data_IF_783836096195
#
_entry.id   IF_783836096195
#
_cell.length_a   1.000
_cell.length_b   1.000
_cell.length_c   1.000
_cell.angle_alpha   90.00
_cell.angle_beta   90.00
_cell.angle_gamma   90.00
#
_symmetry.space_group_name_H-M   'P 1'
#
loop_
_entity.id
_entity.type
_entity.pdbx_description
1 polymer ?
#
# COMPACT_ATOMS: atom_id res chain seq x y z
N UNK A 1 4.59 -12.76 -10.67
CA UNK A 1 5.13 -10.74 -10.19
C UNK A 1 4.38 -10.38 -11.97
N UNK A 2 3.01 -9.98 -11.93
CA UNK A 2 2.57 -9.43 -12.56
C UNK A 2 3.18 -8.52 -13.81
N UNK A 3 3.57 -8.05 -14.51
CA UNK A 3 3.51 -6.92 -15.81
C UNK A 3 2.52 -5.82 -15.60
N UNK A 4 3.01 -4.79 -15.46
CA UNK A 4 2.22 -3.64 -15.60
C UNK A 4 1.00 -3.79 -16.72
N UNK A 5 0.81 -4.35 -17.90
CA UNK A 5 -0.32 -4.49 -18.12
C UNK A 5 -1.09 -5.71 -18.27
N UNK A 6 -0.60 -7.09 -17.58
CA UNK A 6 -1.61 -7.93 -16.78
C UNK A 6 -2.00 -7.36 -15.31
N UNK A 7 -1.58 -6.03 -14.83
CA UNK A 7 -2.26 -5.67 -14.09
C UNK A 7 -3.42 -4.43 -14.14
N UNK A 8 -3.05 -3.71 -15.42
CA UNK A 8 -4.13 -2.83 -15.55
C UNK A 8 -5.46 -3.86 -16.07
N UNK A 9 -5.15 -4.86 -17.19
CA UNK A 9 -5.94 -5.70 -17.35
C UNK A 9 -6.91 -5.96 -16.25
N UNK A 10 -6.41 -6.65 -15.17
CA UNK A 10 -6.82 -7.74 -14.02
C UNK A 10 -7.43 -6.06 -13.19
N UNK A 11 -7.29 -5.04 -12.94
CA UNK A 11 -8.18 -4.11 -12.69
C UNK A 11 -9.28 -3.84 -13.31
N UNK A 12 -9.13 -3.76 -14.36
CA UNK A 12 -10.57 -3.69 -15.66
C UNK A 12 -11.22 -4.98 -15.36
N UNK A 13 -10.97 -5.25 -15.00
CA UNK A 13 -11.91 -6.88 -15.20
C UNK A 13 -12.22 -7.62 -13.49
N UNK A 14 -12.10 -7.03 -12.80
CA UNK A 14 -12.23 -7.02 -10.89
C UNK A 14 -13.00 -6.41 -10.58
N UNK A 15 -14.20 -6.66 -10.11
CA UNK A 15 -14.87 -5.95 -9.21
C UNK A 15 -14.34 -5.48 -7.92
N UNK A 16 -14.72 -3.83 -6.88
CA UNK A 16 -14.02 -3.85 -5.78
C UNK A 16 -14.29 -5.15 -4.92
N UNK A 17 -15.30 -5.80 -5.18
CA UNK A 17 -15.88 -6.57 -3.71
C UNK A 17 -14.96 -7.93 -3.83
N UNK A 18 -14.94 -8.56 -5.48
CA UNK A 18 -13.45 -9.19 -5.35
C UNK A 18 -12.40 -8.82 -5.02
N UNK A 19 -11.72 -7.33 -5.20
CA UNK A 19 -10.13 -7.17 -5.29
C UNK A 19 -10.54 -7.05 -3.45
N UNK A 20 -11.69 -6.64 -2.85
CA UNK A 20 -11.56 -6.58 -1.28
C UNK A 20 -11.47 -8.27 -1.09
N UNK A 21 -12.17 -9.18 -1.33
CA UNK A 21 -11.90 -10.69 -1.07
C UNK A 21 -10.50 -11.08 -0.81
N UNK A 22 -10.12 -10.89 -1.92
CA UNK A 22 -8.37 -11.07 -2.52
C UNK A 22 -7.55 -10.58 -1.60
N UNK A 23 -7.78 -9.26 -1.28
CA UNK A 23 -7.14 -8.84 -0.21
C UNK A 23 -7.09 -9.40 1.18
N UNK A 24 -8.44 -9.18 1.56
CA UNK A 24 -8.65 -9.96 2.93
C UNK A 24 -7.65 -11.40 2.95
N UNK A 25 -8.43 -12.36 2.23
CA UNK A 25 -7.51 -13.10 1.88
C UNK A 25 -6.17 -13.14 2.04
N UNK A 26 -5.24 -12.68 1.07
CA UNK A 26 -4.27 -12.59 0.71
C UNK A 26 -3.18 -12.20 1.57
N UNK A 27 -3.57 -11.12 1.83
CA UNK A 27 -2.85 -10.01 2.97
C UNK A 27 -2.97 -10.31 4.45
N UNK A 28 -4.35 -9.78 4.92
CA UNK A 28 -4.97 -9.64 6.27
C UNK A 28 -4.53 -10.81 6.62
N UNK A 29 -5.44 -11.83 6.29
CA UNK A 29 -5.52 -13.50 6.84
C UNK A 29 -3.96 -13.85 7.07
N UNK A 30 -3.07 -13.79 5.75
CA UNK A 30 -2.05 -14.06 5.85
C UNK A 30 -0.91 -13.37 6.89
N UNK A 31 -0.85 -12.05 7.07
CA UNK A 31 -0.32 -11.48 7.98
C UNK A 31 -0.54 -11.84 9.38
N UNK A 32 -1.68 -12.65 9.72
CA UNK A 32 -1.90 -12.57 11.73
C UNK A 32 -1.02 -13.92 11.84
N UNK A 33 -0.95 -14.66 10.66
CA UNK A 33 0.18 -15.75 10.76
C UNK A 33 1.47 -15.66 11.47
N UNK A 34 1.80 -13.92 11.23
CA UNK A 34 3.30 -13.29 11.71
C UNK A 34 3.20 -13.18 13.63
N UNK A 35 1.92 -13.18 13.94
CA UNK A 35 1.60 -12.76 15.27
C UNK A 35 1.68 -14.10 16.00
N UNK A 36 2.84 -14.28 16.98
CA UNK A 36 2.96 -15.16 17.93
C UNK A 36 2.12 -15.37 19.40
N UNK A 37 1.39 -13.86 19.35
CA UNK A 37 0.51 -13.62 20.93
C UNK A 37 -0.91 -13.91 20.07
N UNK A 38 -1.63 -14.70 20.86
CA UNK A 38 -3.10 -15.11 20.44
C UNK A 38 -3.72 -13.94 20.59
N UNK A 39 -3.98 -13.00 21.85
CA UNK A 39 -4.41 -12.03 22.45
C UNK A 39 -4.09 -11.16 21.47
N UNK A 40 -2.95 -10.78 21.19
CA UNK A 40 -2.72 -9.85 19.98
C UNK A 40 -3.25 -9.74 18.61
N UNK A 41 -3.26 -11.51 18.01
CA UNK A 41 -3.60 -11.42 16.90
C UNK A 41 -5.18 -11.32 16.57
N UNK A 42 -6.25 -11.97 17.81
CA UNK A 42 -7.25 -11.54 17.82
C UNK A 42 -7.70 -9.98 18.30
N UNK A 43 -6.81 -8.90 18.66
CA UNK A 43 -6.78 -8.16 18.41
C UNK A 43 -6.77 -7.32 16.63
N UNK A 44 -5.59 -7.48 16.64
CA UNK A 44 -5.66 -7.01 14.91
C UNK A 44 -6.51 -7.82 14.31
N UNK A 45 -7.04 -8.91 14.58
CA UNK A 45 -8.15 -9.66 13.34
C UNK A 45 -9.72 -8.57 13.44
N UNK A 46 -9.76 -7.91 14.67
CA UNK A 46 -11.38 -7.55 14.59
C UNK A 46 -11.06 -5.90 14.31
N UNK A 47 -9.59 -5.24 14.25
CA UNK A 47 -9.30 -4.19 13.40
C UNK A 47 -9.80 -4.52 11.99
N UNK A 48 -9.11 -5.58 11.26
CA UNK A 48 -9.43 -5.85 9.70
C UNK A 48 -11.35 -5.61 9.91
N UNK A 49 -11.38 -6.40 10.70
CA UNK A 49 -13.12 -6.47 10.45
C UNK A 49 -13.57 -5.45 10.01
N UNK A 50 -13.32 -4.18 10.92
CA UNK A 50 -13.84 -2.28 10.71
C UNK A 50 -13.26 -1.48 9.45
N UNK A 51 -11.98 -2.21 8.86
CA UNK A 51 -12.17 -1.46 7.53
C UNK A 51 -12.78 -1.20 6.92
N UNK A 52 -13.20 0.44 6.66
CA UNK A 52 -14.33 0.96 5.66
C UNK A 52 -13.97 1.00 4.25
N UNK A 53 -13.86 0.40 3.29
CA UNK A 53 -14.00 0.42 2.00
C UNK A 53 -14.91 1.60 1.03
N UNK A 54 -16.02 1.74 2.07
CA UNK A 54 -16.08 2.49 1.44
C UNK A 54 -15.96 4.28 2.08
N UNK A 55 -15.02 4.63 2.56
CA UNK A 55 -13.99 5.74 2.81
C UNK A 55 -13.46 5.93 2.10
N UNK A 56 -12.29 7.20 2.15
CA UNK A 56 -11.48 7.50 1.12
C UNK A 56 -9.60 6.68 1.42
N UNK A 57 -9.23 6.59 0.69
CA UNK A 57 -8.09 5.45 0.49
C UNK A 57 -6.92 7.19 0.22
N UNK A 58 -5.70 7.07 0.97
CA UNK A 58 -4.51 7.55 0.54
C UNK A 58 -3.63 7.16 -0.22
N UNK A 59 -2.90 7.79 -0.53
CA UNK A 59 -1.38 6.48 -1.17
C UNK A 59 -0.42 7.63 -0.84
N UNK A 60 1.05 7.38 -0.75
CA UNK A 60 1.92 7.58 0.11
C UNK A 60 3.28 7.32 -0.67
N UNK A 61 4.43 8.61 -0.79
CA UNK A 61 5.50 7.71 -1.63
C UNK A 61 6.59 8.36 -0.78
N UNK A 62 7.82 8.10 0.02
CA UNK A 62 8.11 7.91 1.02
C UNK A 62 9.85 7.63 1.25
N UNK A 63 10.50 8.42 1.37
CA UNK A 63 12.01 8.42 1.08
C UNK A 63 12.79 7.89 2.07
N UNK A 64 11.68 7.51 3.57
CA UNK A 64 12.65 7.47 5.04
C UNK A 64 11.28 6.79 5.51
N UNK A 65 11.36 5.39 6.21
CA UNK A 65 10.11 5.23 7.01
C UNK A 65 9.92 5.50 8.10
N UNK A 66 8.57 6.84 8.42
CA UNK A 66 8.14 7.22 9.39
C UNK A 66 8.87 8.70 9.90
N UNK A 67 9.69 9.07 8.92
CA UNK A 67 10.41 10.40 8.95
C UNK A 67 9.87 11.99 8.60
N UNK A 68 9.39 11.50 6.90
CA UNK A 68 8.67 12.32 5.93
C UNK A 68 7.42 11.87 6.23
N UNK A 69 6.33 13.64 5.57
CA UNK A 69 5.50 13.28 5.03
C UNK A 69 5.75 13.17 3.49
N UNK A 70 5.91 12.19 2.87
CA UNK A 70 6.06 12.17 1.61
C UNK A 70 5.20 12.19 0.49
N UNK A 71 5.24 12.24 -0.45
CA UNK A 71 4.10 12.31 -1.73
C UNK A 71 2.74 11.85 -1.70
N UNK A 72 1.93 12.34 -0.72
CA UNK A 72 0.94 12.34 -0.41
C UNK A 72 -0.40 12.32 -1.66
N UNK A 73 -1.35 11.75 -2.10
CA UNK A 73 -2.74 11.58 -3.41
C UNK A 73 -3.70 12.69 -2.43
N UNK A 74 -4.19 13.15 -3.40
CA UNK A 74 -5.43 13.40 -3.12
C UNK A 74 -6.57 12.35 -3.06
N UNK A 75 -7.84 12.39 -2.16
CA UNK A 75 -8.69 11.29 -1.56
C UNK A 75 -8.86 10.62 -2.73
N UNK A 76 -8.49 9.20 -2.55
CA UNK A 76 -8.88 8.28 -3.22
C UNK A 76 -10.53 7.58 -3.22
N UNK A 77 -10.95 8.05 -4.00
CA UNK A 77 -12.35 7.82 -3.67
C UNK A 77 -13.50 6.77 -4.71
N UNK A 78 -13.41 6.25 -6.00
CA UNK A 78 -13.64 6.08 -6.85
C UNK A 78 -13.11 4.30 -6.62
N UNK A 79 -14.19 3.44 -6.88
CA UNK A 79 -13.97 2.35 -6.95
C UNK A 79 -12.88 1.55 -7.59
N UNK A 80 -12.40 1.88 -8.81
CA UNK A 80 -11.45 1.54 -9.93
C UNK A 80 -10.34 2.27 -9.55
N UNK A 81 -9.77 3.50 -8.60
CA UNK A 81 -8.69 3.58 -8.05
C UNK A 81 -8.19 2.67 -6.94
N UNK A 82 -9.60 2.32 -6.22
CA UNK A 82 -9.33 1.15 -5.04
C UNK A 82 -9.21 0.16 -5.59
N UNK A 83 -9.52 -0.84 -6.73
CA UNK A 83 -9.29 -2.27 -7.19
C UNK A 83 -7.61 -1.64 -7.18
N UNK A 84 -7.33 -0.82 -7.77
CA UNK A 84 -6.06 -0.65 -8.10
C UNK A 84 -4.79 -0.74 -7.01
N UNK A 85 -4.87 0.22 -5.94
CA UNK A 85 -4.11 0.02 -4.89
C UNK A 85 -4.21 -1.16 -4.31
N UNK A 86 -5.39 -1.78 -3.88
CA UNK A 86 -6.02 -3.34 -3.68
C UNK A 86 -5.26 -4.55 -3.88
N UNK A 87 -5.52 -4.49 -5.15
CA UNK A 87 -4.40 -5.47 -6.24
C UNK A 87 -3.05 -5.33 -6.20
N UNK A 88 -2.20 -3.72 -5.88
CA UNK A 88 -1.22 -3.72 -6.13
C UNK A 88 -0.38 -3.98 -4.99
N UNK A 89 -0.92 -3.94 -3.39
CA UNK A 89 -0.90 -4.82 -2.48
C UNK A 89 -0.58 -6.15 -2.10
N UNK A 90 -1.63 -6.79 -2.99
CA UNK A 90 -1.38 -8.22 -3.92
C UNK A 90 -0.13 -8.55 -4.59
N UNK A 91 -0.26 -7.71 -5.09
CA UNK A 91 1.10 -8.44 -6.16
C UNK A 91 2.38 -7.98 -5.25
N UNK A 92 2.32 -7.04 -4.41
CA UNK A 92 3.52 -6.62 -3.65
C UNK A 92 3.52 -7.67 -1.87
N UNK A 93 2.44 -8.40 -1.73
CA UNK A 93 2.63 -9.07 -0.61
C UNK A 93 4.08 -10.29 -0.87
N UNK A 94 4.03 -10.73 0.70
CA UNK A 94 5.03 -11.80 0.84
C UNK A 94 6.84 -11.44 0.65
N UNK A 95 6.54 -10.26 -0.29
CA UNK A 95 8.00 -9.84 -0.55
C UNK A 95 8.55 -8.70 0.27
N UNK A 96 7.38 -8.00 0.44
CA UNK A 96 7.92 -6.33 0.44
C UNK A 96 7.05 -5.53 1.39
N UNK A 97 5.95 -6.49 2.16
CA UNK A 97 5.17 -5.77 3.71
C UNK A 97 5.83 -6.19 4.58
N UNK A 98 6.74 -5.34 5.08
CA UNK A 98 6.70 -5.17 6.55
C UNK A 98 5.37 -4.70 7.26
N UNK A 99 3.86 -5.00 7.43
CA UNK A 99 2.81 -4.95 7.62
C UNK A 99 3.63 -4.41 9.36
N UNK A 100 3.31 -2.95 9.53
CA UNK A 100 3.18 -1.98 10.90
C UNK A 100 2.04 -1.60 10.29
N UNK A 101 0.77 -2.72 10.56
CA UNK A 101 -0.47 -1.99 10.68
C UNK A 101 -0.64 -1.26 12.25
N UNK A 102 -0.34 -0.59 12.15
CA UNK A 102 -0.52 0.98 13.35
C UNK A 102 -1.62 0.91 12.97
N UNK A 103 -2.48 1.42 13.64
CA UNK A 103 -3.52 2.29 13.65
C UNK A 103 -3.02 3.76 14.12
N UNK A 104 -3.11 4.57 13.51
CA UNK A 104 -2.68 5.96 13.41
C UNK A 104 -3.83 6.81 13.24
N UNK A 105 -4.09 7.92 14.07
CA UNK A 105 -4.80 8.93 13.10
C UNK A 105 -4.44 9.73 12.29
N UNK A 106 -5.04 9.40 11.23
CA UNK A 106 -4.70 10.38 9.88
C UNK A 106 -6.33 10.90 9.43
N UNK A 107 -5.64 12.27 9.15
CA UNK A 107 -7.00 13.55 9.54
C UNK A 107 -8.17 13.49 10.53
N UNK A 108 -7.84 13.19 11.58
CA UNK A 108 -9.00 13.04 12.63
C UNK A 108 -9.47 11.39 12.57
N UNK A 109 -9.01 10.48 11.32
CA UNK A 109 -9.68 8.79 11.52
C UNK A 109 -8.48 7.93 11.55
N UNK A 110 -8.97 6.85 12.69
CA UNK A 110 -8.12 5.68 12.81
C UNK A 110 -7.87 4.60 11.43
N UNK A 111 -6.53 4.93 10.93
CA UNK A 111 -6.73 4.25 9.75
C UNK A 111 -5.36 2.98 10.02
N UNK A 112 -6.18 2.32 9.09
CA UNK A 112 -4.57 0.78 8.48
C UNK A 112 -4.26 1.32 7.88
N UNK A 113 -2.47 1.34 8.15
CA UNK A 113 -1.25 1.40 7.11
C UNK A 113 -0.87 0.50 6.44
N UNK A 114 -0.65 0.36 5.15
CA UNK A 114 -0.20 -1.08 4.81
C UNK A 114 0.99 -0.34 3.79
N UNK A 115 2.43 -0.78 4.06
CA UNK A 115 3.46 -0.41 3.81
C UNK A 115 4.35 -1.24 3.34
N UNK A 116 5.32 -0.94 2.13
CA UNK A 116 5.73 -1.94 1.45
C UNK A 116 7.17 -1.04 1.15
N UNK A 117 8.32 -1.65 1.24
CA UNK A 117 9.50 -1.28 0.83
C UNK A 117 10.02 -1.63 -0.31
N UNK A 118 10.29 -0.67 -1.13
CA UNK A 118 11.30 -0.21 -2.54
C UNK A 118 12.43 -0.15 -2.59
N UNK A 119 13.14 -0.07 -1.52
CA UNK A 119 14.55 -0.50 -1.41
C UNK A 119 15.65 -0.74 -0.81
N UNK A 120 16.55 -1.46 -0.62
CA UNK A 120 17.22 -2.10 0.00
C UNK A 120 17.81 -1.88 1.30
N UNK A 121 17.84 -0.27 1.00
CA UNK A 121 18.18 0.80 2.58
C UNK A 121 17.70 0.15 3.88
N UNK A 122 15.96 0.11 4.12
CA UNK A 122 15.53 -0.42 4.96
C UNK A 122 14.66 -1.88 4.65
N UNK A 123 15.14 -2.56 3.95
CA UNK A 123 14.14 -3.89 3.45
C UNK A 123 14.72 -4.95 4.30
N UNK A 124 14.20 -5.88 5.27
CA UNK A 124 14.76 -6.44 5.82
C UNK A 124 15.14 -8.00 5.46
N UNK A 125 14.27 -7.88 3.64
CA UNK A 125 14.46 -8.98 2.92
C UNK A 125 15.24 -8.21 1.53
N UNK A 126 16.28 -8.13 1.44
CA UNK A 126 16.87 -7.22 0.41
C UNK A 126 16.69 -7.67 -1.48
N UNK A 127 15.83 -6.75 -2.11
CA UNK A 127 15.20 -7.07 -3.28
C UNK A 127 16.64 -7.17 -4.44
N UNK A 128 15.90 -8.12 -5.48
CA UNK A 128 17.18 -8.49 -6.52
C UNK A 128 16.08 -7.39 -7.96
N UNK A 129 17.74 -6.87 -8.96
CA UNK A 129 17.31 -5.83 -9.87
C UNK A 129 16.10 -6.11 -10.49
N UNK A 130 15.41 -7.61 -10.99
CA UNK A 130 14.49 -7.84 -11.89
C UNK A 130 12.92 -7.28 -10.76
N UNK A 131 13.33 -7.93 -9.71
CA UNK A 131 12.36 -7.45 -8.43
C UNK A 131 11.94 -5.76 -8.50
N UNK A 132 13.37 -5.12 -8.29
CA UNK A 132 13.12 -3.85 -8.08
C UNK A 132 12.09 -2.91 -8.90
N UNK A 133 12.93 -3.76 -10.34
CA UNK A 133 12.05 -3.09 -12.01
C UNK A 133 10.51 -3.15 -12.07
N UNK A 134 10.09 -4.58 -11.67
CA UNK A 134 8.83 -5.00 -11.77
C UNK A 134 7.99 -4.20 -10.46
N UNK A 135 8.48 -4.11 -9.10
CA UNK A 135 7.54 -3.47 -8.44
C UNK A 135 7.30 -2.06 -8.19
N UNK A 136 8.62 -1.37 -9.23
CA UNK A 136 8.83 0.00 -9.58
C UNK A 136 8.01 0.03 -10.63
N UNK A 137 8.54 -0.65 -11.80
CA UNK A 137 7.02 -0.12 -13.15
C UNK A 137 5.64 -0.56 -12.87
N UNK A 138 5.55 -1.35 -11.83
CA UNK A 138 4.04 -1.37 -11.29
C UNK A 138 3.51 -0.34 -10.34
N UNK A 139 4.14 0.48 -9.57
CA UNK A 139 3.61 1.65 -8.79
C UNK A 139 3.75 2.71 -9.70
N UNK A 140 4.52 2.75 -10.56
CA UNK A 140 4.57 4.35 -11.68
C UNK A 140 3.28 3.64 -12.55
N UNK A 141 3.05 2.92 -12.97
CA UNK A 141 1.64 2.55 -13.82
C UNK A 141 0.28 2.87 -12.74
N UNK A 142 0.57 2.82 -11.72
CA UNK A 142 -0.68 2.80 -10.94
C UNK A 142 -0.85 4.17 -10.59
N UNK A 143 0.03 4.90 -10.11
CA UNK A 143 0.32 6.32 -10.01
C UNK A 143 -0.42 7.09 -11.06
N UNK A 144 0.54 6.81 -12.69
CA UNK A 144 0.25 7.13 -13.91
C UNK A 144 -0.83 7.12 -14.03
N UNK A 145 -2.21 6.32 -13.86
CA UNK A 145 -2.95 5.70 -14.57
C UNK A 145 -3.98 5.51 -13.24
N UNK A 146 -4.18 5.75 -12.10
CA UNK A 146 -5.50 5.51 -11.30
C UNK A 146 -4.88 6.09 -10.02
N UNK A 147 -4.25 6.63 -9.67
CA UNK A 147 -3.82 7.84 -8.25
C UNK A 147 -4.53 8.97 -9.06
N UNK A 148 -5.25 9.67 -8.28
CA UNK A 148 -5.55 11.43 -8.33
C UNK A 148 -4.15 12.49 -8.27
N UNK A 149 -4.27 13.66 -8.18
CA UNK A 149 -2.85 14.12 -8.69
C UNK A 149 -2.62 14.32 -7.14
N UNK A 150 -1.07 13.71 -6.79
CA UNK A 150 -0.34 14.12 -5.86
C UNK A 150 -0.07 15.87 -5.22
N UNK A 151 -0.14 16.23 -4.28
CA UNK A 151 0.19 17.68 -3.56
C UNK A 151 1.63 18.05 -3.75
N UNK A 152 1.42 19.18 -4.25
CA UNK A 152 2.13 20.13 -4.92
C UNK A 152 3.57 20.07 -4.46
N UNK A 153 3.98 19.36 -3.43
CA UNK A 153 5.48 19.82 -2.67
C UNK A 153 6.36 18.15 -2.99
N UNK A 154 5.21 17.34 -4.18
CA UNK A 154 5.55 15.59 -4.60
C UNK A 154 6.11 15.20 -5.75
N UNK A 155 5.86 16.17 -6.27
CA UNK A 155 6.34 15.94 -8.22
C UNK A 155 7.96 15.29 -7.94
N UNK A 156 8.77 15.68 -7.53
CA UNK A 156 10.21 15.59 -7.18
C UNK A 156 10.34 14.42 -6.56
N UNK A 157 9.54 13.65 -5.57
CA UNK A 157 10.07 12.45 -4.78
C UNK A 157 9.61 11.15 -5.70
N UNK A 158 8.56 11.41 -6.80
CA UNK A 158 7.88 10.86 -7.37
C UNK A 158 9.11 10.70 -8.57
N UNK A 159 9.06 11.98 -9.35
CA UNK A 159 9.87 11.92 -10.37
C UNK A 159 11.40 11.54 -10.12
N UNK A 160 11.78 11.30 -8.80
CA UNK A 160 13.00 10.72 -8.58
C UNK A 160 12.84 9.09 -8.30
N UNK A 161 11.67 8.74 -7.56
CA UNK A 161 11.47 7.17 -7.97
C UNK A 161 10.88 6.59 -9.52
N UNK A 162 10.74 7.12 -10.13
CA UNK A 162 10.51 6.76 -11.44
C UNK A 162 11.77 6.88 -12.37
N UNK A 163 12.92 7.80 -11.97
CA UNK A 163 14.51 7.65 -12.60
C UNK A 163 15.28 6.67 -11.64
N UNK A 164 14.89 6.21 -10.46
CA UNK A 164 15.32 5.38 -9.59
C UNK A 164 15.97 3.94 -10.46
N UNK A 165 17.18 3.70 -10.57
CA UNK A 165 17.48 2.51 -11.59
C UNK A 165 17.95 1.43 -10.88
N UNK A 166 18.25 1.17 -9.67
CA UNK A 166 18.55 0.40 -8.96
C UNK A 166 18.38 0.07 -7.37
N UNK A 167 17.68 -1.30 -6.65
CA UNK A 167 17.40 -0.75 -5.31
C UNK A 167 18.27 -0.95 -4.02
N UNK A 168 19.60 -0.52 -4.21
CA UNK A 168 20.42 0.11 -3.71
C UNK A 168 20.96 1.35 -3.77
N UNK A 169 20.34 2.59 -4.68
CA UNK A 169 20.43 3.68 -5.00
C UNK A 169 19.25 4.64 -5.05
N UNK A 170 18.37 3.96 -5.34
CA UNK A 170 16.67 4.22 -5.04
C UNK A 170 16.21 5.11 -3.10
N UNK A 171 16.43 6.29 -3.66
CA UNK A 171 15.93 6.98 -2.34
C UNK A 171 14.33 7.19 -1.56
N UNK A 172 13.53 6.33 -2.58
CA UNK A 172 12.56 6.44 -1.95
C UNK A 172 12.66 5.00 -1.24
N UNK A 173 12.38 5.03 -0.06
CA UNK A 173 12.53 3.85 1.10
C UNK A 173 10.87 3.03 0.73
N UNK A 174 9.51 3.48 0.56
CA UNK A 174 8.12 2.76 1.04
C UNK A 174 7.40 3.58 0.32
N UNK A 175 6.50 3.01 -0.04
CA UNK A 175 4.90 3.39 -0.76
C UNK A 175 4.11 2.65 0.56
N UNK A 176 3.19 3.64 1.04
CA UNK A 176 2.00 3.53 1.55
C UNK A 176 0.70 3.34 1.55
N UNK A 177 -0.22 2.90 1.61
CA UNK A 177 -1.87 3.26 1.42
C UNK A 177 -2.62 2.97 2.80
N UNK A 178 -3.07 4.25 3.23
CA UNK A 178 -4.16 4.09 4.26
C UNK A 178 -5.22 3.25 3.72
N UNK A 179 -6.08 2.63 4.88
CA UNK A 179 -7.32 1.87 5.10
C UNK A 179 -8.30 2.46 6.06
N UNK A 180 -9.42 3.33 5.77
CA UNK A 180 -9.70 3.86 7.30
C UNK A 180 -10.77 3.20 7.62
N UNK A 181 -10.33 3.03 9.12
CA UNK A 181 -11.63 2.26 10.38
C UNK A 181 -12.67 2.66 9.87
N UNK A 182 -14.19 2.13 10.15
CA UNK A 182 -15.51 2.60 10.94
C UNK A 182 -15.38 3.10 12.32
N UNK A 183 -15.85 3.81 12.82
CA UNK A 183 -15.87 4.94 14.51
C UNK A 183 -15.79 3.08 15.36
N UNK A 184 -14.89 3.34 16.44
CA UNK A 184 -15.18 2.32 17.65
C UNK A 184 -16.66 2.85 17.92
N UNK A 185 -17.61 2.10 17.85
CA UNK A 185 -18.90 1.98 18.49
C UNK A 185 -18.81 1.95 19.54
N UNK A 186 -18.67 3.37 21.02
CA UNK A 186 -18.64 3.19 22.22
C UNK A 186 -19.92 2.46 22.38
N UNK A 187 -19.72 0.79 23.43
CA UNK A 187 -20.70 0.57 23.88
C UNK A 187 -21.41 0.65 25.20
#
# INVERSE_FOLDING_TARGET
MMTPNELAERINSTTLSEAIEIFEEKILMMSLKNYDDNQYRQGVQKEYKRIDYTGSFFFFVEPDLGSSRGGLSDCIETEQEKIALLLLLVEAYDRYVDVNVGIEDWLGYDCIFCDFVVSNESAAKPLTQTEYEVIRDLIVMIIDNYVPSMTVMETWEYETFKQGQNPNTTRIDNVQITLPLFDKQEK
#
